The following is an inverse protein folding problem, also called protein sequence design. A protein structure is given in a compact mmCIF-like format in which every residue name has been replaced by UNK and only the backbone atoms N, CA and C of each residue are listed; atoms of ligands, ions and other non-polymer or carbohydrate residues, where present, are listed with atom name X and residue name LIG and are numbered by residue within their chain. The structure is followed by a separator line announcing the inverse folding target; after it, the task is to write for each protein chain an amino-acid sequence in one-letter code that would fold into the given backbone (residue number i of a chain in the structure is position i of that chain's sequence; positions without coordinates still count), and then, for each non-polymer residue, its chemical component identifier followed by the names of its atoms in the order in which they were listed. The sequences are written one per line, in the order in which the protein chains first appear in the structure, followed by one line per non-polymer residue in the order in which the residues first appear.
data_IF_270521566226
#
_entry.id   IF_270521566226
#
_cell.length_a   1.000
_cell.length_b   1.000
_cell.length_c   1.000
_cell.angle_alpha   90.00
_cell.angle_beta   90.00
_cell.angle_gamma   90.00
#
_symmetry.space_group_name_H-M   'P 1'
#
loop_
_entity.id
_entity.type
_entity.pdbx_description
1 polymer ?
#
# COMPACT_ATOMS: atom_id res chain seq x y z
N UNK A 1 34.36 49.49 -12.21
CA UNK A 1 33.15 50.12 -12.86
C UNK A 1 32.58 50.36 -14.38
N UNK A 2 31.29 49.84 -14.10
CA UNK A 2 30.59 49.41 -15.26
C UNK A 2 30.40 47.62 -15.45
N UNK A 3 29.50 46.76 -15.33
CA UNK A 3 28.00 47.13 -15.31
C UNK A 3 26.87 46.06 -15.97
N UNK A 4 26.78 44.65 -15.38
CA UNK A 4 25.59 44.10 -15.56
C UNK A 4 24.76 43.95 -16.87
N UNK A 5 24.91 42.48 -17.14
CA UNK A 5 24.31 41.87 -17.99
C UNK A 5 23.25 40.64 -17.31
N UNK A 6 22.03 41.00 -16.89
CA UNK A 6 20.90 39.94 -16.28
C UNK A 6 20.63 38.74 -17.20
N UNK A 7 20.70 37.71 -17.17
CA UNK A 7 20.03 36.82 -17.59
C UNK A 7 18.68 36.56 -17.18
N UNK A 8 17.79 37.49 -18.27
CA UNK A 8 16.11 36.93 -17.66
C UNK A 8 15.54 36.15 -19.32
N UNK A 9 15.70 34.43 -18.35
CA UNK A 9 15.49 34.04 -19.98
C UNK A 9 13.92 34.03 -18.78
N UNK A 10 12.83 34.01 -19.09
CA UNK A 10 11.46 34.43 -18.60
C UNK A 10 10.76 33.34 -19.30
N UNK A 11 10.84 32.15 -19.00
CA UNK A 11 9.46 30.80 -19.80
C UNK A 11 8.20 30.84 -18.98
N UNK A 12 7.43 32.00 -19.51
CA UNK A 12 6.72 32.38 -19.47
C UNK A 12 5.04 31.59 -19.40
N UNK A 13 5.66 30.44 -19.76
CA UNK A 13 4.47 29.52 -20.52
C UNK A 13 3.88 28.20 -19.24
N UNK A 14 4.73 27.98 -18.51
CA UNK A 14 5.04 27.21 -17.41
C UNK A 14 4.54 27.38 -16.05
N UNK A 15 3.81 28.86 -15.80
CA UNK A 15 3.40 28.94 -14.95
C UNK A 15 2.25 28.39 -13.83
N UNK A 16 1.14 28.27 -15.31
CA UNK A 16 -0.18 27.79 -14.38
C UNK A 16 -0.08 26.17 -14.26
N UNK A 17 0.29 25.40 -14.68
CA UNK A 17 1.04 23.99 -14.36
C UNK A 17 1.29 23.91 -13.36
N UNK A 18 2.59 24.87 -12.97
CA UNK A 18 2.92 24.94 -11.43
C UNK A 18 2.27 24.96 -10.14
N UNK A 19 1.72 26.53 -10.27
CA UNK A 19 0.68 26.55 -9.51
C UNK A 19 -0.14 25.93 -9.52
N UNK A 20 -0.73 25.35 -10.30
CA UNK A 20 -1.94 24.38 -10.18
C UNK A 20 -1.41 23.20 -9.23
N UNK A 21 -0.23 22.84 -9.51
CA UNK A 21 0.57 21.04 -8.93
C UNK A 21 0.70 22.04 -7.23
N UNK A 22 1.16 23.05 -7.08
CA UNK A 22 1.36 23.52 -5.63
C UNK A 22 0.16 23.41 -4.84
N UNK A 23 -0.96 23.48 -5.32
CA UNK A 23 -2.44 23.70 -4.68
C UNK A 23 -2.86 22.05 -4.26
N UNK A 24 -2.03 21.18 -4.74
CA UNK A 24 -2.15 19.80 -4.53
C UNK A 24 -1.34 19.23 -3.46
N UNK A 25 0.18 19.56 -4.27
CA UNK A 25 1.18 18.78 -3.35
C UNK A 25 1.84 19.60 -2.40
N UNK A 26 0.93 19.65 -1.60
CA UNK A 26 1.24 20.00 0.31
C UNK A 26 1.46 18.83 1.11
N UNK A 27 2.46 19.28 2.06
CA UNK A 27 2.63 18.73 3.49
C UNK A 27 1.52 19.05 4.27
N UNK A 28 0.45 17.82 4.55
CA UNK A 28 -0.21 17.57 5.68
C UNK A 28 0.28 18.06 6.84
N UNK A 29 -0.21 18.97 7.38
CA UNK A 29 0.73 19.13 8.65
C UNK A 29 -0.28 18.36 9.83
N UNK A 30 -0.18 17.67 9.75
CA UNK A 30 -0.90 16.75 11.20
C UNK A 30 -0.07 16.98 12.47
N UNK A 31 0.58 18.18 12.69
CA UNK A 31 1.25 18.23 14.11
C UNK A 31 2.80 17.53 14.30
N UNK A 32 3.26 17.28 13.57
CA UNK A 32 5.03 16.85 13.55
C UNK A 32 6.00 17.71 12.69
N UNK A 33 6.16 19.23 13.22
CA UNK A 33 7.30 20.03 12.86
C UNK A 33 8.24 19.68 13.84
N UNK A 34 9.34 18.78 14.65
CA UNK A 34 9.84 18.99 15.93
C UNK A 34 11.35 18.19 14.58
N UNK A 35 11.14 16.86 13.66
CA UNK A 35 12.09 16.46 13.40
C UNK A 35 12.71 16.30 11.95
N UNK A 36 13.52 16.04 11.50
CA UNK A 36 14.20 16.08 10.22
C UNK A 36 13.24 14.82 9.79
N UNK A 37 12.57 15.08 8.05
CA UNK A 37 12.32 14.00 7.39
C UNK A 37 12.68 12.42 7.77
N UNK A 38 13.95 12.67 7.25
CA UNK A 38 15.00 11.17 7.87
C UNK A 38 15.10 10.72 8.38
N UNK A 39 14.50 11.23 10.14
CA UNK A 39 14.22 10.62 11.23
C UNK A 39 12.74 9.87 11.65
N UNK A 40 12.06 10.78 10.84
CA UNK A 40 10.90 10.43 11.18
C UNK A 40 9.84 9.42 10.04
N UNK A 41 10.68 9.01 9.00
CA UNK A 41 10.79 8.19 8.16
C UNK A 41 11.62 7.13 8.78
N UNK A 42 12.72 7.17 9.27
CA UNK A 42 13.16 5.78 10.08
C UNK A 42 12.19 5.14 10.78
N UNK A 43 11.85 5.85 11.94
CA UNK A 43 10.90 5.73 13.03
C UNK A 43 9.10 4.82 12.52
N UNK A 44 8.67 5.94 11.37
CA UNK A 44 7.42 5.25 10.62
C UNK A 44 7.77 3.26 9.92
N UNK A 45 9.39 3.55 9.21
CA UNK A 45 9.62 2.03 8.69
C UNK A 45 9.65 1.37 9.80
N UNK A 46 10.53 1.69 10.67
CA UNK A 46 10.47 0.25 11.81
C UNK A 46 8.90 -0.06 12.87
N UNK A 47 8.18 0.95 12.90
CA UNK A 47 7.21 0.68 13.64
C UNK A 47 6.26 -0.30 12.52
N UNK A 48 5.97 0.40 11.41
CA UNK A 48 5.44 -0.23 10.68
C UNK A 48 6.03 -1.86 10.41
N UNK A 49 7.00 -2.15 10.25
CA UNK A 49 7.77 -3.56 10.75
C UNK A 49 7.32 -4.20 11.56
N UNK A 50 7.43 -3.62 12.82
CA UNK A 50 7.02 -4.10 13.66
C UNK A 50 5.65 -4.88 13.69
N UNK A 51 4.43 -3.42 13.60
CA UNK A 51 3.23 -4.24 13.05
C UNK A 51 2.98 -5.38 12.10
N UNK A 52 3.70 -5.42 11.28
CA UNK A 52 3.61 -6.48 9.93
C UNK A 52 4.32 -7.55 10.63
N UNK A 53 5.21 -7.92 11.31
CA UNK A 53 6.14 -8.99 11.96
C UNK A 53 4.69 -9.81 12.98
N UNK A 54 4.43 -8.26 14.01
CA UNK A 54 3.23 -8.98 15.60
C UNK A 54 1.96 -9.77 14.29
N UNK A 55 1.58 -9.10 13.10
CA UNK A 55 0.45 -9.85 12.59
C UNK A 55 0.29 -11.17 11.77
N UNK A 56 1.69 -11.74 11.66
CA UNK A 56 2.38 -12.66 10.77
C UNK A 56 2.66 -13.55 12.37
N UNK A 57 3.22 -13.40 13.48
CA UNK A 57 3.06 -14.12 14.50
C UNK A 57 1.76 -14.55 15.20
N UNK A 58 1.07 -13.69 15.38
CA UNK A 58 -0.84 -13.73 15.86
C UNK A 58 -1.47 -14.96 14.89
N UNK A 59 -1.02 -14.57 13.29
CA UNK A 59 -1.77 -15.76 12.63
C UNK A 59 -0.66 -16.72 12.79
N UNK A 60 0.46 -16.44 12.49
CA UNK A 60 1.37 -18.10 12.86
C UNK A 60 0.79 -18.63 14.48
N UNK A 61 0.91 -18.42 15.52
CA UNK A 61 0.21 -18.69 16.68
C UNK A 61 -1.23 -19.05 16.88
N UNK A 62 -2.35 -18.61 15.72
CA UNK A 62 -3.79 -18.95 15.55
C UNK A 62 -3.92 -20.54 14.63
N UNK A 63 -2.83 -20.35 13.74
CA UNK A 63 -3.28 -21.29 12.53
C UNK A 63 -2.06 -22.13 12.71
N UNK A 64 -1.58 -22.25 13.70
CA UNK A 64 -0.17 -23.53 13.66
C UNK A 64 0.43 -23.46 12.56
N UNK A 65 1.03 -22.56 11.61
CA UNK A 65 1.23 -22.71 10.24
C UNK A 65 2.33 -21.44 10.60
N UNK A 66 3.27 -21.87 9.54
CA UNK A 66 4.45 -20.66 9.16
C UNK A 66 4.49 -20.48 8.04
N UNK A 67 4.09 -19.37 7.68
CA UNK A 67 3.93 -18.33 6.59
C UNK A 67 5.26 -18.10 6.06
N UNK A 68 6.47 -18.36 6.38
CA UNK A 68 8.03 -17.97 5.79
C UNK A 68 8.13 -18.79 5.05
N UNK A 69 7.96 -20.30 5.95
CA UNK A 69 8.31 -21.96 5.08
C UNK A 69 7.15 -22.48 4.11
N UNK A 70 6.27 -21.92 4.15
CA UNK A 70 4.76 -22.17 4.15
C UNK A 70 4.85 -23.87 4.43
N UNK A 71 4.81 -24.23 5.56
CA UNK A 71 4.69 -25.17 6.66
C UNK A 71 3.72 -24.94 7.58
N UNK A 72 3.25 -26.63 7.33
CA UNK A 72 2.69 -26.47 9.20
C UNK A 72 3.27 -27.48 9.86
N UNK A 73 2.98 -26.68 10.72
CA UNK A 73 3.45 -26.68 12.39
C UNK A 73 2.40 -27.44 13.58
N UNK A 74 2.99 -28.17 14.39
CA UNK A 74 2.12 -28.79 15.42
C UNK A 74 1.21 -27.79 16.06
N UNK A 75 -0.10 -28.43 16.06
CA UNK A 75 -0.78 -27.68 17.02
C UNK A 75 -2.20 -27.74 16.31
N UNK A 76 -3.43 -27.10 16.52
CA UNK A 76 -5.02 -27.29 17.04
C UNK A 76 -5.12 -27.86 15.82
N UNK A 77 -4.77 -27.35 14.52
CA UNK A 77 -4.97 -27.53 13.11
C UNK A 77 -3.99 -28.65 12.00
N UNK A 78 -4.78 -29.51 11.80
CA UNK A 78 -3.90 -30.28 10.96
C UNK A 78 -4.22 -29.80 9.33
N UNK A 79 -2.79 -29.57 8.82
CA UNK A 79 -3.08 -29.23 7.31
C UNK A 79 -2.53 -30.43 6.62
N UNK A 80 -3.45 -30.45 5.42
CA UNK A 80 -2.91 -31.40 4.41
C UNK A 80 -2.74 -30.18 2.93
N UNK A 81 -1.81 -30.89 2.22
CA UNK A 81 -1.43 -29.87 0.73
C UNK A 81 -2.32 -31.09 -0.09
N UNK A 82 -3.49 -30.00 -0.46
CA UNK A 82 -4.70 -30.53 -1.86
C UNK A 82 -3.82 -30.21 -2.80
N UNK A 83 -3.73 -31.01 -4.05
CA UNK A 83 -3.52 -31.38 -4.99
C UNK A 83 -4.51 -30.91 -6.20
N UNK A 84 -4.16 -29.39 -6.17
CA UNK A 84 -4.96 -28.48 -7.18
C UNK A 84 -5.43 -29.73 -8.63
N UNK A 85 -6.01 -31.02 -8.37
CA UNK A 85 -6.51 -31.61 -9.62
C UNK A 85 -7.39 -31.11 -10.44
N UNK A 86 -8.05 -30.03 -10.21
CA UNK A 86 -8.47 -28.93 -11.30
C UNK A 86 -8.19 -27.60 -11.19
N UNK A 87 -7.07 -26.83 -11.78
CA UNK A 87 -7.03 -25.73 -11.62
C UNK A 87 -7.69 -25.27 -12.97
N UNK A 88 -9.22 -25.75 -13.05
CA UNK A 88 -9.92 -24.91 -13.94
C UNK A 88 -10.38 -23.56 -13.05
N UNK A 89 -9.62 -22.59 -13.42
CA UNK A 89 -10.09 -20.79 -13.66
C UNK A 89 -11.28 -20.58 -12.25
N UNK A 90 -10.53 -20.38 -10.95
CA UNK A 90 -10.25 -20.11 -10.35
C UNK A 90 -10.50 -18.23 -10.13
N UNK A 91 -10.41 -17.35 -11.60
CA UNK A 91 -11.01 -16.05 -12.47
C UNK A 91 -12.19 -16.32 -12.37
N UNK A 92 -12.74 -17.51 -13.26
CA UNK A 92 -14.19 -17.47 -13.13
C UNK A 92 -15.22 -17.48 -11.83
N UNK A 93 -14.60 -18.18 -10.83
CA UNK A 93 -15.51 -18.05 -9.35
C UNK A 93 -15.28 -16.60 -9.09
N UNK A 94 -14.92 -16.22 -8.96
CA UNK A 94 -14.69 -14.49 -8.78
C UNK A 94 -15.74 -13.40 -9.23
N UNK A 95 -16.03 -13.92 -10.97
CA UNK A 95 -16.80 -13.32 -11.54
C UNK A 95 -18.36 -13.44 -11.33
N UNK A 96 -18.49 -14.94 -11.25
CA UNK A 96 -19.72 -15.28 -10.48
C UNK A 96 -20.69 -14.70 -9.24
N UNK A 97 -19.69 -14.58 -8.42
CA UNK A 97 -20.13 -13.73 -6.85
C UNK A 97 -20.58 -12.07 -7.40
N UNK A 98 -19.76 -11.09 -8.18
CA UNK A 98 -20.18 -10.21 -8.75
C UNK A 98 -21.56 -9.81 -9.14
N UNK A 99 -21.35 -10.93 -10.60
CA UNK A 99 -22.90 -11.28 -11.26
C UNK A 99 -24.14 -11.38 -10.58
N UNK A 100 -24.13 -12.01 -9.67
CA UNK A 100 -25.25 -12.36 -8.84
C UNK A 100 -25.31 -11.32 -8.08
N UNK A 101 -24.85 -10.43 -7.86
CA UNK A 101 -24.44 -9.04 -6.42
C UNK A 101 -25.27 -7.84 -7.58
N UNK A 102 -24.65 -7.42 -8.46
CA UNK A 102 -25.25 -6.31 -9.38
C UNK A 102 -26.80 -6.57 -10.08
N UNK A 103 -27.07 -8.17 -10.24
CA UNK A 103 -28.56 -8.29 -10.73
C UNK A 103 -29.43 -8.49 -9.45
N UNK A 104 -29.15 -8.38 -8.19
CA UNK A 104 -30.40 -8.21 -6.89
C UNK A 104 -30.16 -6.54 -6.53
N UNK A 105 -28.98 -5.78 -6.93
CA UNK A 105 -28.93 -4.21 -7.16
C UNK A 105 -29.77 -3.94 -8.34
N UNK A 106 -30.60 -4.08 -9.28
CA UNK A 106 -30.69 -4.05 -10.40
C UNK A 106 -32.45 -4.18 -10.05
N UNK A 107 -33.08 -4.62 -9.41
CA UNK A 107 -34.31 -5.38 -9.49
C UNK A 107 -35.07 -4.73 -8.29
N UNK A 108 -34.57 -3.21 -7.81
CA UNK A 108 -35.19 -2.38 -6.49
C UNK A 108 -35.11 -1.37 -7.54
#
# INVERSE_FOLDING_TARGET
MAEDAQTKNRDEGNDDRRQKLDRVRRRLDFGTDSLPAEEYNFENEEAAQKFFRKQVEDASAKWNFDFANEMPLEGDWEWEKVESRNQLDYKELTTERKIKKDEENRNV
#
